data_IF_205220129609
#
_entry.id   IF_205220129609
#
_cell.length_a   1.000
_cell.length_b   1.000
_cell.length_c   1.000
_cell.angle_alpha   90.00
_cell.angle_beta   90.00
_cell.angle_gamma   90.00
#
_symmetry.space_group_name_H-M   'P 1'
#
loop_
_entity.id
_entity.type
_entity.pdbx_description
1 polymer ?
#
# COMPACT_ATOMS: atom_id res chain seq x y z
N UNK A 1 -24.59 -14.93 24.55
CA UNK A 1 -23.55 -15.44 23.26
C UNK A 1 -22.82 -14.46 22.84
N UNK A 2 -21.86 -14.01 23.12
CA UNK A 2 -21.41 -13.15 21.51
C UNK A 2 -21.79 -13.04 20.11
N UNK A 3 -23.18 -12.33 19.39
CA UNK A 3 -23.38 -12.63 17.95
C UNK A 3 -21.49 -12.41 17.08
N UNK A 4 -21.79 -13.43 15.94
CA UNK A 4 -20.42 -13.81 15.86
C UNK A 4 -20.50 -12.87 14.36
N UNK A 5 -20.26 -11.54 14.49
CA UNK A 5 -20.16 -10.22 13.96
C UNK A 5 -19.90 -10.27 12.44
N UNK A 6 -19.12 -11.09 12.40
CA UNK A 6 -17.46 -11.26 11.26
C UNK A 6 -17.86 -12.61 10.82
N UNK A 7 -17.79 -12.68 9.44
CA UNK A 7 -17.57 -14.19 8.88
C UNK A 7 -16.70 -14.24 7.68
N UNK A 8 -15.88 -14.82 7.97
CA UNK A 8 -14.92 -15.05 7.01
C UNK A 8 -15.27 -15.53 5.41
N UNK A 9 -15.24 -15.16 4.38
CA UNK A 9 -15.63 -16.34 2.76
C UNK A 9 -14.57 -16.56 2.38
N UNK A 10 -13.60 -16.29 2.23
CA UNK A 10 -12.42 -16.43 1.02
C UNK A 10 -11.34 -15.38 1.71
N UNK A 11 -10.29 -16.12 1.33
CA UNK A 11 -9.03 -15.49 1.44
C UNK A 11 -8.30 -14.64 0.04
N UNK A 12 -8.28 -13.65 0.31
CA UNK A 12 -7.73 -13.06 -1.03
C UNK A 12 -6.41 -12.66 -1.23
N UNK A 13 -5.46 -12.22 0.14
CA UNK A 13 -3.94 -12.52 -0.14
C UNK A 13 -3.51 -13.10 1.16
N UNK A 14 -2.13 -13.72 1.11
CA UNK A 14 -1.15 -13.88 1.78
C UNK A 14 -0.01 -13.24 1.95
N UNK A 15 0.26 -12.10 3.30
CA UNK A 15 1.85 -11.77 3.26
C UNK A 15 2.98 -12.19 4.27
N UNK A 16 3.83 -11.70 4.56
CA UNK A 16 4.38 -12.49 5.22
C UNK A 16 4.16 -11.79 6.94
N UNK A 17 3.12 -10.99 7.25
CA UNK A 17 3.01 -10.48 8.53
C UNK A 17 1.40 -10.71 8.27
N UNK A 18 0.41 -10.43 7.54
CA UNK A 18 -0.50 -10.73 7.99
C UNK A 18 -1.81 -11.41 6.36
N UNK A 19 -2.87 -12.44 7.01
CA UNK A 19 -3.54 -12.62 5.70
C UNK A 19 -4.70 -11.80 5.72
N UNK A 20 -4.98 -11.55 4.29
CA UNK A 20 -6.43 -10.61 4.21
C UNK A 20 -7.67 -11.69 3.33
N UNK A 21 -8.68 -11.92 3.93
CA UNK A 21 -9.70 -12.08 3.65
C UNK A 21 -10.86 -11.44 2.94
N UNK A 22 -11.76 -11.92 2.54
CA UNK A 22 -13.20 -11.49 2.10
C UNK A 22 -14.00 -11.88 3.12
N UNK A 23 -14.81 -10.98 4.29
CA UNK A 23 -16.05 -11.25 4.56
C UNK A 23 -17.30 -10.85 4.77
N UNK A 24 -17.95 -11.47 5.29
CA UNK A 24 -19.50 -10.79 5.66
C UNK A 24 -19.43 -9.98 7.11
N UNK A 25 -19.99 -8.16 7.23
CA UNK A 25 -20.22 -8.02 8.62
C UNK A 25 -21.64 -8.85 8.31
N UNK A 26 -22.12 -8.92 9.69
CA UNK A 26 -23.17 -9.08 10.08
C UNK A 26 -23.87 -8.27 10.84
N UNK A 27 -25.54 -7.85 10.76
CA UNK A 27 -26.31 -6.83 11.60
C UNK A 27 -27.41 -7.50 11.90
N UNK A 28 -28.19 -6.82 12.72
CA UNK A 28 -29.21 -7.11 13.07
C UNK A 28 -30.22 -7.25 11.53
N UNK A 29 -31.22 -8.50 12.04
CA UNK A 29 -32.08 -8.69 10.79
C UNK A 29 -31.92 -9.19 9.75
N UNK A 30 -30.41 -9.84 9.42
CA UNK A 30 -29.93 -10.05 9.04
C UNK A 30 -29.30 -9.67 7.47
N UNK A 31 -29.14 -7.86 8.22
CA UNK A 31 -27.77 -7.07 7.51
C UNK A 31 -26.65 -7.81 7.22
N UNK A 32 -26.53 -8.18 5.35
CA UNK A 32 -24.67 -8.15 5.08
C UNK A 32 -24.15 -7.18 4.47
N UNK A 33 -22.85 -6.73 5.07
CA UNK A 33 -22.16 -6.14 4.09
C UNK A 33 -20.39 -6.64 3.91
N UNK A 34 -20.33 -6.78 2.69
CA UNK A 34 -19.33 -6.93 2.22
C UNK A 34 -17.94 -6.16 3.17
N UNK A 35 -16.86 -7.34 3.50
CA UNK A 35 -15.77 -6.29 4.40
C UNK A 35 -14.55 -6.89 3.72
N UNK A 36 -13.35 -6.31 4.07
CA UNK A 36 -12.06 -7.11 3.83
C UNK A 36 -11.45 -7.24 5.75
N UNK A 37 -11.01 -8.65 5.49
CA UNK A 37 -10.37 -8.84 6.99
C UNK A 37 -9.18 -9.34 6.82
N UNK A 38 -7.98 -8.46 7.09
CA UNK A 38 -6.67 -8.54 7.58
C UNK A 38 -6.31 -9.25 8.92
N UNK A 39 -6.01 -10.52 8.82
CA UNK A 39 -5.71 -11.04 10.21
C UNK A 39 -4.41 -11.44 10.22
N UNK A 40 -3.36 -10.99 11.39
CA UNK A 40 -2.36 -11.50 12.12
C UNK A 40 -1.60 -12.47 12.27
N UNK A 41 -1.10 -13.29 11.49
CA UNK A 41 -0.69 -14.78 11.20
C UNK A 41 -0.40 -15.14 12.47
N UNK A 42 -0.41 -16.61 13.34
CA UNK A 42 -0.41 -17.13 14.01
C UNK A 42 0.72 -17.19 14.79
N UNK A 43 2.34 -17.10 14.04
CA UNK A 43 3.13 -16.70 14.67
C UNK A 43 3.73 -15.68 15.34
N UNK A 44 3.06 -14.34 14.20
CA UNK A 44 3.51 -13.39 15.04
C UNK A 44 2.24 -12.50 16.10
N UNK A 45 1.39 -13.25 16.24
CA UNK A 45 0.32 -13.30 17.53
C UNK A 45 0.81 -13.07 18.77
N UNK A 46 1.94 -13.66 19.02
CA UNK A 46 2.63 -13.58 20.45
C UNK A 46 3.78 -12.23 20.40
N UNK A 47 3.93 -11.59 19.49
CA UNK A 47 4.96 -10.70 19.97
C UNK A 47 4.55 -9.58 20.16
N UNK A 48 4.58 -8.83 21.35
CA UNK A 48 3.88 -7.97 21.57
C UNK A 48 4.11 -6.10 20.77
N UNK A 49 5.39 -6.51 20.68
CA UNK A 49 5.90 -5.44 19.18
C UNK A 49 4.99 -5.13 17.95
N UNK A 50 5.09 -6.06 17.66
CA UNK A 50 4.66 -6.56 16.59
C UNK A 50 2.73 -6.37 16.72
N UNK A 51 2.48 -6.92 17.61
CA UNK A 51 0.56 -6.56 17.29
C UNK A 51 0.77 -5.12 18.31
N UNK A 52 1.45 -4.55 18.73
CA UNK A 52 1.22 -2.85 19.13
C UNK A 52 1.66 -2.27 17.70
N UNK A 53 2.35 -2.09 17.16
CA UNK A 53 2.50 -1.95 15.81
C UNK A 53 1.40 -2.00 14.86
N UNK A 54 0.66 -3.69 14.79
CA UNK A 54 -0.44 -3.58 13.97
C UNK A 54 -2.05 -2.98 14.49
N UNK A 55 -1.66 -2.60 15.61
CA UNK A 55 -2.87 -1.73 16.17
C UNK A 55 -2.86 -0.23 16.07
N UNK A 56 -1.91 0.15 16.31
CA UNK A 56 -1.69 1.64 15.76
C UNK A 56 -1.76 2.03 13.98
N UNK A 57 -1.64 1.15 13.25
CA UNK A 57 -1.91 1.21 12.07
C UNK A 57 -3.28 1.22 11.76
N UNK A 58 -4.17 -0.13 12.50
CA UNK A 58 -5.59 0.31 12.76
C UNK A 58 -6.19 1.61 13.27
N UNK A 59 -5.65 1.88 14.22
CA UNK A 59 -6.31 3.36 15.24
C UNK A 59 -5.67 4.45 13.79
N UNK A 60 -4.61 4.39 13.61
CA UNK A 60 -5.02 5.50 12.63
C UNK A 60 -5.33 5.53 11.58
N UNK A 61 -5.76 4.42 10.10
CA UNK A 61 -6.89 3.92 9.74
C UNK A 61 -7.48 4.91 10.04
N UNK A 62 -8.18 3.97 11.72
CA UNK A 62 -9.59 4.80 12.04
C UNK A 62 -9.51 6.11 11.50
N UNK A 63 -8.88 6.67 11.54
CA UNK A 63 -8.90 8.26 11.72
C UNK A 63 -9.32 8.69 10.36
N UNK A 64 -8.39 8.63 9.06
CA UNK A 64 -8.99 8.48 7.80
C UNK A 64 -10.26 7.92 7.59
N UNK A 65 -10.76 9.57 6.80
CA UNK A 65 -11.81 9.27 6.05
C UNK A 65 -11.65 10.19 4.73
N UNK A 66 -11.79 9.56 3.94
CA UNK A 66 -10.88 10.10 2.07
C UNK A 66 -11.50 8.83 1.06
N UNK A 67 -12.26 9.16 0.44
CA UNK A 67 -12.30 8.71 -0.81
C UNK A 67 -10.99 7.61 -2.01
N UNK A 68 -9.75 8.15 -1.45
CA UNK A 68 -9.12 7.25 -2.23
C UNK A 68 -8.14 6.91 -1.08
N UNK A 69 -8.43 6.26 0.53
CA UNK A 69 -8.45 5.69 1.29
C UNK A 69 -9.30 4.64 1.56
N UNK A 70 -8.63 3.48 1.98
CA UNK A 70 -9.15 2.22 2.16
C UNK A 70 -9.44 2.53 4.24
N UNK A 71 -11.09 2.78 4.09
CA UNK A 71 -11.87 2.94 5.49
C UNK A 71 -11.33 1.60 6.34
N UNK A 72 -10.40 2.01 7.54
CA UNK A 72 -11.01 0.97 8.82
C UNK A 72 -12.14 0.93 9.42
N UNK A 73 -13.12 -0.21 9.53
CA UNK A 73 -14.68 -0.19 10.02
C UNK A 73 -14.37 -0.56 11.31
N UNK A 74 -13.25 -1.41 11.97
CA UNK A 74 -13.19 -1.98 13.20
C UNK A 74 -12.31 -3.18 13.20
N UNK A 75 -11.83 -2.93 14.61
CA UNK A 75 -10.42 -3.77 15.34
C UNK A 75 -10.87 -4.51 15.86
N UNK A 76 -10.63 -6.04 15.93
CA UNK A 76 -11.18 -7.55 17.20
C UNK A 76 -10.17 -7.73 17.46
N UNK A 77 -10.29 -9.27 18.22
CA UNK A 77 -9.52 -10.01 18.68
C UNK A 77 -10.19 -11.12 18.73
N UNK A 78 -10.29 -12.29 17.98
CA UNK A 78 -10.15 -13.81 17.98
C UNK A 78 -9.26 -14.82 17.96
N UNK A 79 -9.51 -16.00 18.63
CA UNK A 79 -8.78 -17.06 18.85
C UNK A 79 -6.96 -16.79 18.92
N UNK A 80 -6.76 -16.13 19.91
CA UNK A 80 -5.47 -15.41 20.48
C UNK A 80 -4.62 -14.53 18.92
N UNK A 81 -5.95 -14.30 18.64
CA UNK A 81 -5.15 -13.37 17.02
C UNK A 81 -5.89 -11.75 17.18
N UNK A 82 -5.53 -10.63 16.40
CA UNK A 82 -5.77 -9.70 16.41
C UNK A 82 -6.27 -9.93 14.76
N UNK A 83 -7.23 -8.85 14.64
CA UNK A 83 -7.61 -8.85 13.09
C UNK A 83 -8.10 -7.22 12.85
N UNK A 84 -7.97 -6.49 11.55
CA UNK A 84 -8.77 -5.00 11.43
C UNK A 84 -9.59 -5.20 10.13
N UNK A 85 -11.17 -4.76 10.45
CA UNK A 85 -11.92 -5.10 9.35
C UNK A 85 -12.00 -3.10 8.55
N UNK A 86 -11.70 -3.60 7.39
CA UNK A 86 -11.95 -2.52 6.61
C UNK A 86 -13.13 -2.77 5.20
N UNK A 87 -13.12 -1.91 4.88
CA UNK A 87 -14.23 -1.89 3.50
C UNK A 87 -13.79 -2.95 2.20
N UNK A 88 -14.55 -3.21 1.76
CA UNK A 88 -14.25 -4.22 0.57
C UNK A 88 -13.92 -3.64 -0.64
N UNK A 89 -13.16 -3.12 -1.19
CA UNK A 89 -12.83 -2.62 -2.76
C UNK A 89 -12.95 -3.90 -3.42
N UNK A 90 -14.16 -3.75 -4.50
CA UNK A 90 -14.06 -5.15 -5.26
C UNK A 90 -13.81 -4.54 -6.75
N UNK A 91 -12.44 -5.17 -6.57
CA UNK A 91 -11.59 -4.97 -7.95
C UNK A 91 -9.75 -5.63 -7.96
N UNK A 92 -9.44 -5.20 -7.82
CA UNK A 92 -7.81 -5.48 -8.01
C UNK A 92 -6.71 -4.52 -7.37
N UNK A 93 -5.46 -4.94 -6.90
CA UNK A 93 -4.77 -4.31 -6.73
C UNK A 93 -3.59 -4.00 -7.97
N UNK A 94 -3.05 -2.97 -7.82
CA UNK A 94 -2.33 -2.12 -9.32
C UNK A 94 -1.28 -3.24 -9.69
N UNK A 95 -0.08 -3.86 -9.02
CA UNK A 95 -0.06 -5.32 -9.19
C UNK A 95 0.05 -6.21 -10.17
N UNK A 96 -1.16 -6.58 -9.82
CA UNK A 96 -2.22 -7.43 -10.45
C UNK A 96 -2.28 -6.77 -11.83
N UNK A 97 -3.00 -6.07 -11.70
CA UNK A 97 -3.15 -4.84 -13.11
C UNK A 97 -2.33 -4.68 -14.45
N UNK A 98 -0.76 -4.47 -13.90
CA UNK A 98 0.00 -4.33 -14.47
C UNK A 98 0.86 -5.88 -14.97
N UNK A 99 0.82 -6.53 -14.26
CA UNK A 99 1.26 -8.16 -14.23
C UNK A 99 0.44 -8.50 -15.79
N UNK A 100 -1.01 -8.39 -15.77
CA UNK A 100 -2.46 -8.66 -16.67
C UNK A 100 -1.86 -8.00 -17.88
N UNK A 101 -1.62 -6.47 -18.09
CA UNK A 101 -1.51 -5.99 -19.16
C UNK A 101 -0.14 -6.17 -19.69
N UNK A 102 1.48 -6.67 -18.99
CA UNK A 102 2.41 -6.76 -19.32
C UNK A 102 2.37 -8.48 -19.97
N UNK A 103 1.64 -9.26 -19.53
CA UNK A 103 1.50 -10.51 -20.07
C UNK A 103 0.46 -10.43 -21.46
N UNK A 104 0.21 -8.96 -22.10
CA UNK A 104 -0.94 -8.70 -23.46
C UNK A 104 0.41 -7.92 -24.00
N UNK A 105 1.59 -7.51 -23.68
CA UNK A 105 2.47 -7.04 -24.64
C UNK A 105 2.28 -5.79 -24.11
N UNK A 106 1.37 -4.65 -23.01
CA UNK A 106 0.80 -3.32 -23.21
C UNK A 106 1.72 -3.02 -22.00
N UNK A 107 1.92 -1.88 -22.15
CA UNK A 107 2.17 -1.06 -20.71
C UNK A 107 0.69 -0.65 -20.08
N UNK A 108 0.52 0.14 -18.73
CA UNK A 108 -0.61 0.98 -18.32
C UNK A 108 -0.53 2.05 -19.50
N UNK A 109 -1.93 2.09 -20.01
CA UNK A 109 -2.32 3.06 -20.76
C UNK A 109 -1.82 4.82 -20.20
N UNK A 110 -1.62 5.77 -20.92
CA UNK A 110 -1.01 6.86 -20.01
C UNK A 110 -1.85 7.81 -19.23
N UNK A 111 -3.25 7.57 -19.69
CA UNK A 111 -4.35 8.46 -19.34
C UNK A 111 -5.00 7.73 -18.04
N UNK A 112 -4.77 6.53 -17.85
CA UNK A 112 -5.07 5.52 -16.87
C UNK A 112 -4.14 5.71 -15.49
N UNK A 113 -2.92 5.19 -16.28
CA UNK A 113 -1.70 6.04 -15.44
C UNK A 113 -2.00 7.45 -14.43
N UNK A 114 -1.70 8.23 -15.05
CA UNK A 114 -2.00 9.53 -14.45
C UNK A 114 -3.09 9.72 -13.64
N UNK A 115 -4.22 9.24 -13.98
CA UNK A 115 -5.48 9.24 -13.14
C UNK A 115 -5.24 8.50 -11.99
N UNK A 116 -4.68 7.44 -12.20
CA UNK A 116 -4.44 6.35 -10.79
C UNK A 116 -3.21 7.20 -9.87
N UNK A 117 -2.52 7.83 -10.47
CA UNK A 117 -1.46 8.65 -9.68
C UNK A 117 -1.94 9.75 -8.77
N UNK A 118 -2.85 10.90 -9.70
CA UNK A 118 -3.64 11.73 -9.03
C UNK A 118 -4.31 11.16 -7.97
N UNK A 119 -5.28 10.37 -8.59
CA UNK A 119 -6.36 9.85 -7.09
C UNK A 119 -5.23 9.38 -6.08
N UNK A 120 -3.70 8.49 -6.01
CA UNK A 120 -3.47 7.98 -5.08
C UNK A 120 -2.78 9.32 -4.25
N UNK A 121 -2.58 9.98 -5.23
CA UNK A 121 -1.73 11.22 -4.39
C UNK A 121 -2.69 12.07 -3.44
N UNK A 122 -4.19 12.41 -4.12
CA UNK A 122 -5.32 12.79 -3.21
C UNK A 122 -5.26 12.12 -1.82
N UNK A 123 -5.45 11.00 -1.62
CA UNK A 123 -5.46 10.02 -0.42
C UNK A 123 -4.03 10.62 0.24
N UNK A 124 -2.62 10.39 -0.29
CA UNK A 124 -1.69 10.68 0.52
C UNK A 124 -1.48 12.77 1.05
N UNK A 125 -1.92 13.52 0.00
CA UNK A 125 -2.01 14.99 0.52
C UNK A 125 -3.31 14.97 1.94
N UNK A 126 -4.54 14.10 1.68
CA UNK A 126 -4.83 14.31 2.65
C UNK A 126 -4.76 13.35 4.27
N UNK A 127 -4.24 12.30 4.20
CA UNK A 127 -3.12 11.71 5.26
C UNK A 127 -1.76 12.49 5.59
N UNK A 128 -1.02 13.66 4.65
CA UNK A 128 -0.14 14.44 5.13
C UNK A 128 -0.59 15.27 6.01
N UNK A 129 -1.75 15.86 5.36
CA UNK A 129 -2.36 16.98 6.04
C UNK A 129 -2.99 16.86 7.60
N UNK A 130 -3.09 15.26 7.79
CA UNK A 130 -4.27 14.79 9.03
C UNK A 130 -3.65 15.54 10.61
N UNK A 131 -4.48 16.14 10.94
CA UNK A 131 -4.11 16.91 12.92
C UNK A 131 -4.78 16.23 13.40
N UNK A 132 -4.59 16.24 14.69
CA UNK A 132 -5.49 15.54 15.94
C UNK A 132 -6.28 16.69 16.53
N UNK A 133 -7.62 16.16 17.27
CA UNK A 133 -8.12 16.89 17.93
C UNK A 133 -7.66 18.43 18.36
N UNK A 134 -6.33 18.28 18.46
CA UNK A 134 -5.96 19.74 19.22
C UNK A 134 -5.21 20.58 18.09
N UNK A 135 -5.37 20.58 16.83
CA UNK A 135 -4.63 20.64 15.59
C UNK A 135 -3.16 20.65 15.54
N UNK A 136 -2.67 19.52 15.70
CA UNK A 136 -1.11 19.66 15.92
C UNK A 136 -0.98 18.25 14.71
N UNK A 137 -0.20 18.61 14.03
CA UNK A 137 0.07 17.73 12.41
C UNK A 137 0.46 16.00 13.10
N UNK A 138 -0.02 15.29 12.75
CA UNK A 138 0.30 13.83 12.82
C UNK A 138 1.34 12.97 12.20
N UNK A 139 2.08 13.89 11.48
CA UNK A 139 3.48 13.74 10.77
C UNK A 139 3.07 12.29 9.70
N UNK A 140 1.59 11.90 9.23
CA UNK A 140 2.09 10.52 8.86
C UNK A 140 2.37 10.60 7.57
N UNK A 141 3.31 9.49 7.52
CA UNK A 141 4.13 9.39 5.97
C UNK A 141 3.45 7.40 6.22
N UNK A 142 3.47 7.74 4.73
CA UNK A 142 2.79 6.11 4.68
C UNK A 142 4.05 5.29 4.40
N UNK A 143 5.07 5.81 3.64
CA UNK A 143 6.39 4.61 3.95
C UNK A 143 6.24 3.41 2.69
N UNK A 144 5.22 3.11 2.59
CA UNK A 144 5.21 1.63 1.50
C UNK A 144 4.46 1.55 0.58
N UNK A 145 4.51 2.92 -0.49
CA UNK A 145 3.69 3.49 -1.52
C UNK A 145 4.51 1.94 -2.57
N UNK A 146 3.90 1.67 -3.35
CA UNK A 146 3.81 0.32 -4.58
C UNK A 146 2.42 0.12 -5.10
N UNK A 147 2.78 -0.66 -6.25
CA UNK A 147 1.61 -0.96 -6.27
C UNK A 147 0.57 -2.16 -5.91
N UNK A 148 1.28 -3.13 -5.18
CA UNK A 148 0.24 -3.84 -4.28
C UNK A 148 -0.64 -3.23 -3.43
N UNK A 149 -0.36 -2.08 -3.19
CA UNK A 149 -1.30 -0.93 -1.56
C UNK A 149 -1.44 -0.23 -2.61
N UNK A 150 -2.20 -0.19 -3.77
CA UNK A 150 -3.11 0.46 -4.82
C UNK A 150 -3.97 -0.18 -5.02
N UNK A 151 -4.83 -0.13 -4.51
CA UNK A 151 -6.58 -0.53 -5.04
C UNK A 151 -7.23 0.04 -6.02
N UNK A 152 -7.60 -0.81 -7.02
CA UNK A 152 -8.64 -0.18 -8.36
C UNK A 152 -10.12 -1.06 -8.03
N UNK A 153 -11.21 -0.77 -8.02
CA UNK A 153 -12.34 -1.04 -8.25
C UNK A 153 -13.14 -1.53 -9.42
N UNK A 154 -14.12 -2.00 -9.27
CA UNK A 154 -14.16 -2.45 -10.96
C UNK A 154 -14.96 -1.32 -11.68
N UNK A 155 -15.29 -0.06 -10.43
CA UNK A 155 -15.73 1.09 -11.06
C UNK A 155 -14.92 2.36 -11.24
N UNK A 156 -13.31 2.18 -11.17
CA UNK A 156 -12.33 3.15 -11.42
C UNK A 156 -12.10 3.59 -10.27
N UNK A 157 -12.64 3.62 -8.68
CA UNK A 157 -12.00 4.12 -7.97
C UNK A 157 -10.58 3.90 -7.69
N UNK A 158 -10.03 4.63 -7.44
CA UNK A 158 -8.59 4.49 -6.91
C UNK A 158 -8.52 4.50 -5.15
N UNK A 159 -7.97 3.59 -4.34
CA UNK A 159 -7.85 3.65 -3.20
C UNK A 159 -6.45 3.14 -2.62
N UNK A 160 -5.88 3.88 -1.57
CA UNK A 160 -4.36 3.78 -0.82
C UNK A 160 -4.66 3.08 0.17
N UNK A 161 -3.69 1.83 0.51
CA UNK A 161 -4.07 0.80 1.25
C UNK A 161 -3.63 0.94 2.42
N UNK A 162 -3.04 -0.20 3.65
CA UNK A 162 -1.98 0.01 4.77
C UNK A 162 -1.12 0.78 4.81
N UNK A 163 -1.74 2.06 5.92
CA UNK A 163 -0.80 3.64 6.16
C UNK A 163 0.15 2.64 7.53
N UNK A 164 0.81 2.72 7.45
CA UNK A 164 1.90 2.81 8.51
C UNK A 164 2.53 1.61 8.62
N UNK A 165 2.43 0.28 8.13
CA UNK A 165 3.23 -1.04 8.67
C UNK A 165 4.68 -0.62 7.97
N UNK A 166 4.80 -0.36 7.45
CA UNK A 166 6.31 0.04 7.25
C UNK A 166 7.53 0.06 8.29
N UNK A 167 7.21 0.89 9.23
CA UNK A 167 8.30 0.08 10.68
C UNK A 167 8.13 -0.85 11.25
N UNK A 168 7.09 -1.54 11.21
CA UNK A 168 6.93 -2.85 11.56
C UNK A 168 7.89 -3.84 11.00
N UNK A 169 7.67 -3.55 9.28
CA UNK A 169 8.50 -4.43 8.45
C UNK A 169 9.98 -4.20 8.75
N UNK A 170 10.52 -3.01 8.61
CA UNK A 170 11.94 -2.95 9.10
C UNK A 170 12.54 -3.04 10.26
N UNK A 171 11.64 -3.46 11.40
CA UNK A 171 12.19 -4.94 12.26
C UNK A 171 12.35 -5.88 12.14
N UNK A 172 11.44 -6.62 11.67
CA UNK A 172 11.27 -8.09 11.64
C UNK A 172 11.78 -8.47 10.13
N UNK A 173 12.25 -7.51 9.42
CA UNK A 173 12.88 -8.16 8.06
C UNK A 173 14.77 -7.91 8.11
N UNK A 174 14.78 -7.88 9.48
CA UNK A 174 16.35 -8.08 9.94
C UNK A 174 16.32 -9.32 10.97
N UNK A 175 15.59 -10.30 10.92
CA UNK A 175 15.31 -11.70 11.12
C UNK A 175 14.98 -12.36 10.29
N UNK A 176 14.41 -12.20 9.51
CA UNK A 176 13.97 -12.97 8.08
C UNK A 176 14.63 -12.69 6.89
N UNK A 177 15.95 -13.10 6.10
CA UNK A 177 16.15 -12.53 4.24
C UNK A 177 15.96 -13.34 3.75
N UNK A 178 14.62 -13.81 4.13
CA UNK A 178 13.68 -14.73 2.46
C UNK A 178 13.01 -13.87 2.05
N UNK A 179 12.14 -13.24 2.66
CA UNK A 179 10.79 -12.28 2.31
C UNK A 179 10.52 -11.86 1.21
N UNK A 180 11.12 -10.87 0.56
CA UNK A 180 10.71 -10.00 -0.52
C UNK A 180 11.98 -9.23 -1.53
N UNK A 181 11.89 -10.09 -2.13
CA UNK A 181 12.73 -9.23 -3.26
C UNK A 181 11.72 -8.38 -4.80
N UNK A 182 12.58 -7.10 -4.29
CA UNK A 182 11.62 -6.33 -4.98
C UNK A 182 11.01 -5.13 -4.08
N UNK A 183 11.39 -5.50 -2.60
CA UNK A 183 10.13 -4.36 -2.01
C UNK A 183 11.08 -3.24 -1.54
N UNK A 184 12.30 -3.43 -1.43
CA UNK A 184 13.75 -1.56 -1.87
C UNK A 184 12.98 -0.89 -3.11
N UNK A 185 12.58 -1.69 -4.08
CA UNK A 185 12.78 -0.65 -5.23
C UNK A 185 11.52 0.92 -5.50
N UNK A 186 10.86 0.98 -4.23
CA UNK A 186 10.28 1.79 -4.29
C UNK A 186 10.52 2.86 -2.90
N UNK A 187 11.64 2.63 -1.97
CA UNK A 187 12.01 3.06 -1.67
C UNK A 187 12.54 4.41 -1.89
N UNK A 188 12.41 5.72 -1.13
CA UNK A 188 12.99 6.88 -1.90
C UNK A 188 14.72 7.07 -0.81
N UNK A 189 15.47 7.87 -1.74
CA UNK A 189 16.92 7.62 -1.75
C UNK A 189 17.56 7.75 0.10
N UNK A 190 17.07 8.91 0.71
CA UNK A 190 16.73 9.35 2.50
C UNK A 190 16.40 8.09 2.87
N UNK A 191 15.56 7.07 2.36
CA UNK A 191 15.31 6.32 3.43
C UNK A 191 16.34 4.92 2.79
N UNK A 192 16.72 4.95 1.99
CA UNK A 192 17.54 3.69 1.59
C UNK A 192 19.42 4.10 1.99
N UNK A 193 19.75 5.18 2.17
CA UNK A 193 20.50 5.80 3.04
C UNK A 193 20.42 5.79 4.60
N UNK A 194 19.21 5.61 5.43
CA UNK A 194 18.55 5.36 6.80
C UNK A 194 18.59 6.86 7.28
N UNK A 195 18.33 8.04 6.22
CA UNK A 195 18.31 8.93 6.86
C UNK A 195 16.61 9.27 7.64
N UNK A 196 16.43 10.59 8.10
CA UNK A 196 14.92 11.15 8.15
C UNK A 196 13.77 11.02 7.08
N UNK A 197 13.20 10.42 7.04
CA UNK A 197 11.93 10.29 6.18
C UNK A 197 10.61 11.75 6.01
N UNK A 198 10.21 12.08 4.83
CA UNK A 198 9.12 12.87 5.62
C UNK A 198 8.00 12.11 4.51
N UNK A 199 6.78 12.97 4.13
CA UNK A 199 6.08 12.78 2.92
C UNK A 199 6.55 13.08 1.80
N UNK A 200 7.43 13.91 1.51
CA UNK A 200 8.29 13.24 -0.01
C UNK A 200 8.72 12.16 -0.42
N UNK A 201 8.90 10.98 0.79
CA UNK A 201 9.18 9.71 0.48
C UNK A 201 7.83 9.16 -0.27
N UNK A 202 6.90 9.47 0.16
CA UNK A 202 5.99 8.58 -0.84
C UNK A 202 5.41 9.52 -2.11
N UNK A 203 5.85 10.62 -2.46
CA UNK A 203 5.57 11.07 -3.34
C UNK A 203 6.93 10.33 -4.23
N UNK A 204 8.01 10.56 -3.93
CA UNK A 204 9.15 9.69 -4.43
C UNK A 204 8.85 8.77 -5.05
N UNK A 205 8.03 7.55 -4.27
CA UNK A 205 7.70 6.44 -4.85
C UNK A 205 6.32 6.03 -5.63
N UNK A 206 5.71 7.19 -5.35
CA UNK A 206 4.70 7.22 -6.51
C UNK A 206 5.00 7.64 -7.76
N UNK A 207 6.42 8.44 -7.74
CA UNK A 207 6.77 8.83 -9.00
C UNK A 207 7.25 7.43 -9.97
N UNK A 208 8.04 6.24 -9.00
CA UNK A 208 8.32 5.22 -9.36
C UNK A 208 7.13 4.15 -9.55
N UNK A 209 6.48 4.75 -9.18
CA UNK A 209 4.53 3.77 -9.58
C UNK A 209 4.12 4.32 -10.90
N UNK A 210 4.43 5.45 -10.99
CA UNK A 210 3.66 5.99 -12.00
C UNK A 210 4.45 5.84 -13.71
N UNK A 211 5.83 6.33 -13.43
CA UNK A 211 6.90 5.73 -14.50
C UNK A 211 7.09 4.19 -14.75
N UNK A 212 6.52 3.42 -14.09
CA UNK A 212 6.95 1.71 -14.32
C UNK A 212 5.37 1.22 -14.49
N UNK A 213 4.66 1.90 -14.64
CA UNK A 213 3.18 2.08 -15.32
C UNK A 213 3.30 2.37 -16.38
N UNK A 214 4.00 3.65 -17.17
CA UNK A 214 3.72 3.94 -18.42
C UNK A 214 4.83 3.15 -19.43
N UNK A 215 5.94 2.94 -18.24
CA UNK A 215 7.54 2.38 -19.09
C UNK A 215 7.24 0.98 -19.57
N UNK A 216 6.47 0.04 -18.61
CA UNK A 216 5.93 -1.21 -18.60
C UNK A 216 7.35 -1.94 -17.88
N UNK A 217 7.62 -1.51 -17.23
CA UNK A 217 9.21 -1.97 -17.01
C UNK A 217 9.23 -1.61 -15.45
N UNK A 218 10.12 -1.92 -14.26
CA UNK A 218 10.50 -1.81 -13.39
C UNK A 218 11.96 -0.63 -13.25
N UNK A 219 11.86 0.45 -12.44
CA UNK A 219 12.87 1.54 -12.84
C UNK A 219 14.07 0.90 -11.57
N UNK A 220 13.83 0.62 -10.64
CA UNK A 220 14.66 0.17 -9.64
C UNK A 220 14.56 -1.29 -9.61
N UNK A 221 15.59 -2.07 -10.38
CA UNK A 221 15.38 -3.83 -10.11
C UNK A 221 17.01 -3.80 -10.37
N UNK A 222 17.93 -4.38 -9.31
CA UNK A 222 18.93 -5.32 -9.42
C UNK A 222 18.75 -6.62 -9.25
N UNK A 223 20.12 -7.39 -9.57
CA UNK A 223 20.03 -8.99 -9.45
C UNK A 223 20.01 -9.22 -8.04
N UNK A 224 20.39 -8.48 -7.16
CA UNK A 224 20.10 -8.77 -6.16
C UNK A 224 19.30 -7.18 -4.69
N UNK A 225 19.10 -7.48 -3.88
CA UNK A 225 18.76 -6.70 -3.04
C UNK A 225 19.59 -5.01 -2.77
N UNK A 226 20.65 -5.49 -2.29
CA UNK A 226 21.90 -4.82 -2.15
C UNK A 226 21.90 -3.41 -3.51
N UNK A 227 22.14 -4.19 -4.86
CA UNK A 227 22.19 -3.79 -6.00
C UNK A 227 20.82 -3.15 -5.99
N UNK A 228 19.73 -3.30 -5.88
CA UNK A 228 18.32 -2.71 -6.03
C UNK A 228 18.44 -1.37 -5.15
N UNK A 229 19.07 -1.69 -3.68
CA UNK A 229 19.46 -0.47 -3.24
C UNK A 229 20.40 0.59 -3.53
N UNK A 230 21.19 0.31 -4.22
CA UNK A 230 22.19 0.97 -4.60
C UNK A 230 22.06 1.89 -6.07
N UNK A 231 20.83 1.35 -6.64
CA UNK A 231 20.30 1.97 -7.84
C UNK A 231 19.04 3.10 -7.36
N UNK A 232 18.86 2.42 -5.87
CA UNK A 232 17.45 3.54 -5.27
C UNK A 232 18.39 4.77 -5.07
N UNK A 233 19.39 4.46 -4.57
CA UNK A 233 20.50 5.50 -3.95
C UNK A 233 21.10 6.50 -4.85
N UNK A 234 21.29 6.31 -6.19
CA UNK A 234 21.24 6.96 -7.44
C UNK A 234 20.59 7.60 -7.69
N UNK A 235 18.98 7.30 -7.76
CA UNK A 235 18.08 7.86 -8.02
C UNK A 235 18.45 8.32 -9.80
N UNK A 236 19.33 7.44 -10.58
CA UNK A 236 19.00 7.62 -11.95
C UNK A 236 17.74 7.58 -12.86
N UNK A 237 16.61 8.38 -12.83
CA UNK A 237 15.59 8.07 -13.40
C UNK A 237 15.62 8.18 -15.13
N UNK A 238 15.85 7.04 -16.30
CA UNK A 238 15.55 7.31 -17.62
C UNK A 238 14.33 8.11 -17.95
N UNK A 239 14.76 8.57 -19.09
CA UNK A 239 13.60 10.13 -19.53
C UNK A 239 12.73 8.46 -20.32
N UNK A 240 11.18 9.01 -19.59
CA UNK A 240 10.41 8.08 -20.21
C UNK A 240 10.06 8.65 -21.74
N UNK A 241 10.00 9.85 -22.16
CA UNK A 241 10.26 10.04 -23.80
C UNK A 241 10.74 9.19 -24.90
N UNK A 242 12.04 8.89 -23.95
CA UNK A 242 12.94 7.96 -24.52
C UNK A 242 11.95 6.31 -25.39
N UNK A 243 11.21 6.20 -23.88
CA UNK A 243 10.84 4.68 -23.84
C UNK A 243 9.42 4.50 -24.25
N UNK A 244 8.28 5.58 -23.81
CA UNK A 244 6.95 6.17 -24.65
C UNK A 244 6.67 7.33 -25.04
N UNK A 245 7.05 7.77 -26.77
CA UNK A 245 7.19 8.74 -27.62
C UNK A 245 5.92 9.48 -26.90
N UNK A 246 4.66 9.22 -26.79
CA UNK A 246 3.50 9.64 -26.31
C UNK A 246 3.62 10.81 -25.03
N UNK A 247 4.63 10.21 -23.77
CA UNK A 247 5.37 11.01 -22.47
C UNK A 247 5.61 12.37 -23.79
N UNK A 248 4.77 13.68 -22.84
CA UNK A 248 5.31 15.07 -23.07
C UNK A 248 6.43 15.37 -22.26
N UNK A 249 6.56 16.85 -21.99
CA UNK A 249 7.43 17.13 -21.69
C UNK A 249 7.23 17.42 -20.31
N UNK A 250 5.85 18.01 -20.35
CA UNK A 250 5.14 18.38 -18.70
C UNK A 250 4.86 16.60 -17.92
N UNK A 251 4.43 15.90 -18.12
CA UNK A 251 4.98 14.14 -17.63
C UNK A 251 6.45 14.04 -17.25
N UNK A 252 7.60 14.39 -17.79
CA UNK A 252 8.43 14.43 -17.67
C UNK A 252 9.18 15.12 -16.58
N UNK A 253 8.69 16.45 -16.84
CA UNK A 253 9.17 17.15 -15.15
C UNK A 253 8.29 17.09 -13.77
N UNK A 254 7.40 16.47 -14.42
CA UNK A 254 6.84 15.61 -12.60
C UNK A 254 7.41 14.27 -12.03
N UNK A 255 8.20 13.63 -13.14
CA UNK A 255 9.37 12.39 -12.69
C UNK A 255 10.33 12.70 -12.09
#
# INVERSE_FOLDING_TARGET
MAEQRYRVVERLAAGGMAEVFVGDAMSVQGFKKRVAIKRVLPHLASNENFIGMFLDEARLGARMNHANIVSVLDIGAADNTYFIVMEYVDGANLKTIIEVLLKQGRPVPMKEAVYIAMEACRGLSYAHELCDDDGNDLDIVHRDISPPNILISKRGEVKVTDFGLAKASTQLEKTDPGVVKGKFSYLAPEAALGDAVDERADLFAMGIVLWEMIAGKRLFLGDSDYQTVKLVQQANVPSLQAINPEADESLERVL
#
